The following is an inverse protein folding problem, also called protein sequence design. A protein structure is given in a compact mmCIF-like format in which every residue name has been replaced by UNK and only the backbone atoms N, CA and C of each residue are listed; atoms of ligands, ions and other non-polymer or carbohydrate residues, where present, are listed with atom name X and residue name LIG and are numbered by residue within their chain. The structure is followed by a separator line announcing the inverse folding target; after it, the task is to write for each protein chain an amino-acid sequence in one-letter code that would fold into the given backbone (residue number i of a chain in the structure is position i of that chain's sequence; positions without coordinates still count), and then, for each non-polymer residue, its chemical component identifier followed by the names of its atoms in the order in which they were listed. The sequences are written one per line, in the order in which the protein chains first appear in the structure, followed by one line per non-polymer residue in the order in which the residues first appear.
data_IF_345320789330
#
_entry.id   IF_345320789330
#
_cell.length_a   1.000
_cell.length_b   1.000
_cell.length_c   1.000
_cell.angle_alpha   90.00
_cell.angle_beta   90.00
_cell.angle_gamma   90.00
#
_symmetry.space_group_name_H-M   'P 1'
#
loop_
_entity.id
_entity.type
_entity.pdbx_description
1 polymer ?
#
# COMPACT_ATOMS: atom_id res chain seq x y z
N UNK A 1 -14.84 -21.01 9.74
CA UNK A 1 -14.63 -20.96 8.42
C UNK A 1 -13.21 -20.42 8.39
N UNK A 2 -11.84 -21.44 7.47
CA UNK A 2 -10.92 -20.97 7.11
C UNK A 2 -10.69 -19.97 5.96
N UNK A 3 -9.64 -19.04 6.43
CA UNK A 3 -9.39 -18.17 5.47
C UNK A 3 -8.27 -18.06 4.17
N UNK A 4 -9.02 -18.22 2.82
CA UNK A 4 -8.51 -18.85 2.14
C UNK A 4 -8.32 -17.39 0.88
N UNK A 5 -7.85 -17.18 -0.18
CA UNK A 5 -7.77 -16.74 -1.75
C UNK A 5 -8.83 -15.49 -1.69
N UNK A 6 -9.77 -16.12 -1.53
CA UNK A 6 -11.28 -15.68 -2.34
C UNK A 6 -12.16 -15.48 -1.28
N UNK A 7 -11.96 -15.61 0.33
CA UNK A 7 -12.74 -14.83 1.39
C UNK A 7 -12.81 -13.60 1.56
N UNK A 8 -14.03 -13.01 1.32
CA UNK A 8 -14.49 -11.55 1.45
C UNK A 8 -15.07 -11.83 2.88
N UNK A 9 -14.39 -11.03 4.08
CA UNK A 9 -15.11 -10.97 5.14
C UNK A 9 -15.90 -9.66 5.07
N UNK A 10 -17.09 -9.12 6.03
CA UNK A 10 -17.91 -8.13 6.22
C UNK A 10 -16.81 -6.89 6.52
N UNK A 11 -17.28 -5.83 5.54
CA UNK A 11 -17.19 -4.37 5.54
C UNK A 11 -17.89 -3.75 4.86
N UNK A 12 -18.20 -2.19 5.33
CA UNK A 12 -18.53 -1.19 4.70
C UNK A 12 -17.65 -1.12 3.85
N UNK A 13 -18.10 -0.55 2.27
CA UNK A 13 -17.21 -0.60 0.93
C UNK A 13 -17.81 0.74 0.13
N UNK A 14 -17.67 1.64 -0.23
CA UNK A 14 -17.79 2.61 -0.87
C UNK A 14 -16.99 3.36 -1.88
N UNK A 15 -17.69 2.98 -2.87
CA UNK A 15 -16.85 3.72 -4.54
C UNK A 15 -16.67 5.21 -4.93
N UNK A 16 -16.31 5.79 -5.05
CA UNK A 16 -15.82 6.86 -4.84
C UNK A 16 -14.77 7.82 -6.13
N UNK A 17 -14.93 9.01 -5.83
CA UNK A 17 -14.12 9.84 -6.86
C UNK A 17 -12.88 11.08 -6.31
N UNK A 18 -11.83 10.11 -5.80
CA UNK A 18 -10.90 11.68 -5.46
C UNK A 18 -10.56 12.40 -6.79
N UNK A 19 -10.71 13.75 -6.02
CA UNK A 19 -10.34 15.04 -6.63
C UNK A 19 -8.60 15.01 -6.43
N UNK A 20 -7.92 15.22 -7.61
CA UNK A 20 -6.74 16.11 -7.41
C UNK A 20 -6.74 17.18 -7.24
N UNK A 21 -5.71 18.22 -6.71
CA UNK A 21 -5.08 20.03 -7.09
C UNK A 21 -5.36 20.23 -8.74
N UNK A 22 -5.12 19.38 -9.42
CA UNK A 22 -4.51 19.97 -10.62
C UNK A 22 -5.90 18.77 -11.52
N UNK A 23 -6.94 18.82 -10.54
CA UNK A 23 -7.94 19.10 -11.41
C UNK A 23 -8.77 17.69 -12.08
N UNK A 24 -8.15 16.40 -11.56
CA UNK A 24 -8.50 14.88 -12.29
C UNK A 24 -9.23 14.30 -11.14
N UNK A 25 -9.69 13.28 -11.42
CA UNK A 25 -11.16 12.47 -10.98
C UNK A 25 -10.27 11.21 -10.90
N UNK A 26 -9.82 10.40 -10.05
CA UNK A 26 -9.49 8.95 -10.06
C UNK A 26 -10.50 8.26 -9.00
N UNK A 27 -10.39 7.22 -9.83
CA UNK A 27 -11.15 6.43 -8.95
C UNK A 27 -11.04 5.77 -8.27
N UNK A 28 -11.74 5.41 -6.97
CA UNK A 28 -11.05 5.02 -5.37
C UNK A 28 -12.30 4.40 -4.90
N UNK A 29 -12.06 3.36 -3.75
CA UNK A 29 -12.98 2.50 -3.13
C UNK A 29 -12.20 2.90 -1.59
N UNK A 30 -12.66 3.18 -0.53
CA UNK A 30 -13.03 3.16 0.71
C UNK A 30 -13.57 2.18 1.76
N UNK A 31 -12.81 0.91 2.59
CA UNK A 31 -13.17 -0.47 2.62
C UNK A 31 -13.07 0.10 4.40
N UNK A 32 -14.14 -0.09 5.03
CA UNK A 32 -14.11 0.42 7.01
C UNK A 32 -14.85 -0.98 7.28
N UNK A 33 -14.51 -1.32 8.59
CA UNK A 33 -15.19 -1.97 9.75
C UNK A 33 -16.93 -1.69 9.78
N UNK A 34 -17.34 -2.84 9.83
CA UNK A 34 -18.51 -2.22 9.85
C UNK A 34 -19.44 -1.90 11.41
N UNK A 35 -18.71 -2.49 12.67
CA UNK A 35 -19.41 -2.25 13.90
C UNK A 35 -18.23 -1.74 14.83
N UNK A 36 -17.07 -1.22 14.15
CA UNK A 36 -16.15 -0.56 14.80
C UNK A 36 -15.88 0.82 14.08
N UNK A 37 -15.16 1.63 14.62
CA UNK A 37 -14.30 2.62 14.10
C UNK A 37 -13.02 1.95 13.81
N UNK A 38 -12.31 2.28 12.41
CA UNK A 38 -10.84 1.88 12.25
C UNK A 38 -9.93 2.60 13.26
N UNK A 39 -8.94 1.33 13.29
CA UNK A 39 -7.78 2.08 14.51
C UNK A 39 -6.35 2.88 14.15
N UNK A 40 -6.56 2.23 12.64
CA UNK A 40 -5.93 3.01 11.68
C UNK A 40 -5.95 2.99 9.97
N UNK A 41 -5.56 3.57 9.30
CA UNK A 41 -5.79 4.05 7.71
C UNK A 41 -4.69 3.16 6.77
N UNK A 42 -4.67 2.14 5.97
CA UNK A 42 -3.85 2.35 4.83
C UNK A 42 -4.00 2.45 3.58
N UNK A 43 -3.09 3.33 3.01
CA UNK A 43 -3.35 3.90 1.96
C UNK A 43 -2.92 3.62 1.09
N UNK A 44 -3.12 2.64 -0.56
CA UNK A 44 -2.34 1.34 -1.32
C UNK A 44 -2.39 2.58 -2.79
N UNK A 45 -1.10 2.28 -3.03
CA UNK A 45 -0.65 2.61 -4.35
C UNK A 45 -0.14 1.49 -4.69
N UNK A 46 -0.87 1.53 -6.26
CA UNK A 46 -0.37 0.16 -6.72
C UNK A 46 0.61 -0.18 -7.46
N UNK A 47 0.96 -1.38 -7.79
CA UNK A 47 1.87 -1.83 -9.04
C UNK A 47 1.91 -0.91 -10.05
N UNK A 48 2.50 -1.38 -11.10
CA UNK A 48 2.79 -0.55 -12.63
C UNK A 48 1.42 -0.66 -13.33
N UNK A 49 1.04 0.54 -13.51
CA UNK A 49 -0.27 0.54 -14.35
C UNK A 49 -0.14 0.07 -15.65
N UNK A 50 0.89 0.68 -16.67
CA UNK A 50 1.33 0.11 -17.91
C UNK A 50 1.88 -1.63 -18.08
N UNK A 51 2.02 -2.42 -16.77
CA UNK A 51 2.02 -3.50 -16.59
C UNK A 51 0.60 -4.45 -16.11
N UNK A 52 -0.18 -3.84 -16.04
CA UNK A 52 -1.69 -4.30 -15.57
C UNK A 52 -1.96 -3.70 -13.96
N UNK A 53 -1.50 -2.90 -13.14
CA UNK A 53 -1.14 -2.98 -11.84
C UNK A 53 -2.31 -1.96 -11.86
N UNK A 54 -3.35 -2.21 -10.62
CA UNK A 54 -4.65 -1.30 -10.50
C UNK A 54 -4.63 -1.59 -9.14
N UNK A 55 -5.46 -0.35 -8.69
CA UNK A 55 -6.24 -0.71 -6.95
C UNK A 55 -7.10 -1.63 -6.83
N UNK A 56 -6.98 -3.00 -7.92
CA UNK A 56 -7.56 -4.44 -7.18
C UNK A 56 -6.88 -5.53 -7.26
N UNK A 57 -5.50 -5.20 -7.45
CA UNK A 57 -4.18 -5.84 -7.67
C UNK A 57 -4.40 -6.59 -6.29
N UNK A 58 -4.04 -8.11 -6.45
CA UNK A 58 -4.41 -9.25 -5.60
C UNK A 58 -4.16 -8.67 -4.23
N UNK A 59 -3.11 -8.39 -3.50
CA UNK A 59 -2.93 -7.84 -2.29
C UNK A 59 -3.94 -6.97 -1.77
N UNK A 60 -4.07 -5.87 -2.74
CA UNK A 60 -4.74 -4.79 -1.85
C UNK A 60 -6.38 -5.00 -1.81
N UNK A 61 -6.82 -5.79 -3.19
CA UNK A 61 -8.02 -6.69 -3.20
C UNK A 61 -8.39 -7.25 -1.52
N UNK A 62 -7.35 -7.98 -1.85
CA UNK A 62 -7.33 -9.12 -0.17
C UNK A 62 -7.29 -8.10 0.93
N UNK A 63 -6.63 -7.32 0.98
CA UNK A 63 -6.42 -6.21 1.85
C UNK A 63 -7.83 -6.02 2.40
N UNK A 64 -8.50 -5.39 1.29
CA UNK A 64 -9.90 -4.72 1.35
C UNK A 64 -11.16 -6.05 2.02
N UNK A 65 -10.72 -6.88 1.74
CA UNK A 65 -11.50 -8.14 2.13
C UNK A 65 -11.39 -8.59 3.15
N UNK A 66 -10.45 -8.23 4.11
CA UNK A 66 -10.07 -9.16 5.40
C UNK A 66 -10.01 -8.08 6.05
N UNK A 67 -8.64 -6.79 6.18
CA UNK A 67 -8.14 -6.29 6.94
C UNK A 67 -9.17 -5.50 8.04
N UNK A 68 -10.27 -5.21 7.29
CA UNK A 68 -11.74 -4.20 8.34
C UNK A 68 -12.39 -4.91 9.41
N UNK A 69 -12.35 -6.42 8.73
CA UNK A 69 -12.78 -7.35 9.96
C UNK A 69 -11.54 -8.05 10.63
N UNK A 70 -10.73 -8.32 10.50
CA UNK A 70 -9.79 -9.03 10.99
C UNK A 70 -8.87 -8.34 11.77
N UNK A 71 -8.35 -6.68 11.36
CA UNK A 71 -7.78 -5.78 11.91
C UNK A 71 -8.42 -4.53 12.48
N UNK A 72 -9.50 -4.41 12.39
CA UNK A 72 -9.82 -2.86 12.09
C UNK A 72 -9.21 -2.07 11.55
N UNK A 73 -8.93 -1.80 10.14
CA UNK A 73 -8.37 -1.07 9.38
C UNK A 73 -9.04 -0.74 8.50
N UNK A 74 -8.75 0.68 8.45
CA UNK A 74 -9.68 1.09 7.29
C UNK A 74 -8.46 1.09 5.90
N UNK A 75 -8.95 0.70 4.57
CA UNK A 75 -8.12 0.48 3.29
C UNK A 75 -8.79 1.37 2.73
N UNK A 76 -8.07 2.44 1.75
CA UNK A 76 -7.98 3.62 0.96
C UNK A 76 -7.29 2.95 -0.02
N UNK A 77 -8.11 2.51 -1.42
CA UNK A 77 -7.50 1.75 -2.53
C UNK A 77 -7.77 2.62 -3.33
N UNK A 78 -7.21 3.29 -4.96
CA UNK A 78 -7.54 4.32 -5.41
C UNK A 78 -6.51 3.97 -6.73
N UNK A 79 -6.95 4.08 -8.19
CA UNK A 79 -6.43 4.07 -9.66
C UNK A 79 -4.96 5.30 -9.60
N UNK A 80 -4.61 5.65 -9.76
CA UNK A 80 -3.50 6.43 -10.28
C UNK A 80 -3.63 7.07 -11.34
N UNK A 81 -3.44 8.25 -11.68
CA UNK A 81 -3.78 8.86 -13.17
C UNK A 81 -3.85 7.78 -14.55
N UNK A 82 -4.40 7.84 -15.50
CA UNK A 82 -4.57 7.03 -16.35
C UNK A 82 -4.52 5.45 -16.17
N UNK A 83 -5.00 5.00 -15.00
CA UNK A 83 -5.07 3.59 -15.11
C UNK A 83 -6.88 3.40 -15.20
N UNK A 84 -6.55 1.79 -16.32
CA UNK A 84 -7.73 1.46 -16.71
C UNK A 84 -8.18 0.27 -15.24
N UNK A 85 -9.15 0.01 -14.99
CA UNK A 85 -9.61 -1.43 -14.26
C UNK A 85 -10.88 -1.69 -14.42
N UNK A 86 -11.45 -2.41 -14.01
CA UNK A 86 -12.80 -3.25 -14.46
C UNK A 86 -13.90 -2.17 -13.35
N UNK A 87 -13.57 -0.94 -12.89
CA UNK A 87 -13.99 0.09 -12.22
C UNK A 87 -14.37 1.54 -13.28
N UNK A 88 -13.52 1.49 -14.30
CA UNK A 88 -13.23 2.30 -15.43
C UNK A 88 -11.81 2.81 -15.53
N UNK A 89 -11.68 4.08 -15.55
CA UNK A 89 -10.38 4.48 -16.05
C UNK A 89 -10.32 6.03 -15.40
N UNK A 90 -9.10 6.23 -14.19
CA UNK A 90 -9.13 7.31 -13.89
C UNK A 90 -8.64 8.27 -15.03
N UNK A 91 -8.83 9.53 -14.80
CA UNK A 91 -8.51 10.43 -15.56
C UNK A 91 -6.68 11.05 -15.50
N UNK A 92 -6.49 11.49 -16.48
CA UNK A 92 -4.89 11.88 -16.85
C UNK A 92 -4.33 11.41 -17.45
N UNK A 93 -3.15 10.98 -17.67
CA UNK A 93 -2.10 10.00 -18.15
C UNK A 93 -0.82 9.71 -17.08
N UNK A 94 -0.40 8.60 -17.14
CA UNK A 94 0.52 7.67 -16.36
C UNK A 94 1.84 8.58 -16.75
N UNK A 95 2.51 9.20 -16.12
CA UNK A 95 3.91 10.10 -15.61
C UNK A 95 5.42 9.72 -15.67
N UNK A 96 5.04 8.48 -15.37
CA UNK A 96 6.09 7.43 -14.70
C UNK A 96 6.48 7.74 -12.89
N UNK A 97 5.57 8.90 -12.23
CA UNK A 97 5.76 8.48 -10.66
C UNK A 97 5.92 10.36 -10.95
N UNK A 98 5.73 11.13 -11.47
CA UNK A 98 6.32 12.48 -11.61
C UNK A 98 5.04 13.63 -11.00
N UNK A 99 3.96 13.19 -12.29
CA UNK A 99 2.41 13.59 -11.96
C UNK A 99 1.80 13.36 -10.85
N UNK A 100 1.78 12.20 -10.69
CA UNK A 100 1.22 11.09 -9.54
C UNK A 100 1.66 11.89 -8.13
N UNK A 101 2.46 12.48 -8.29
CA UNK A 101 2.57 13.24 -7.08
C UNK A 101 0.98 14.25 -6.28
N UNK A 102 0.39 13.92 -7.11
CA UNK A 102 -0.90 15.20 -6.77
C UNK A 102 -2.00 13.70 -6.75
N UNK A 103 -2.14 13.03 -7.23
CA UNK A 103 -2.84 12.04 -6.40
C UNK A 103 -2.87 11.18 -5.00
N UNK A 104 -1.60 11.15 -4.68
CA UNK A 104 -0.63 10.77 -3.26
C UNK A 104 -1.40 11.60 -2.38
N UNK A 105 -1.24 13.00 -2.68
CA UNK A 105 -1.55 13.90 -1.90
C UNK A 105 -3.48 14.07 -2.22
N UNK A 106 -3.64 13.73 -2.92
CA UNK A 106 -5.29 13.49 -2.94
C UNK A 106 -5.85 12.62 -2.05
N UNK A 107 -5.48 11.30 -1.98
CA UNK A 107 -5.45 10.33 -1.44
C UNK A 107 -4.96 10.47 -0.02
N UNK A 108 -4.70 10.93 0.42
CA UNK A 108 -4.02 11.29 2.03
C UNK A 108 -4.48 12.76 2.54
N UNK A 109 -5.19 14.14 1.57
CA UNK A 109 -6.04 14.85 2.17
C UNK A 109 -7.63 14.38 2.29
N UNK A 110 -7.53 13.65 1.45
CA UNK A 110 -8.97 12.29 1.66
C UNK A 110 -8.88 11.76 3.20
N UNK A 111 -8.47 11.13 3.38
CA UNK A 111 -7.76 10.07 4.42
C UNK A 111 -8.03 11.46 5.74
N UNK A 112 -7.22 12.32 5.55
CA UNK A 112 -7.08 13.62 6.88
C UNK A 112 -8.53 13.88 6.90
N UNK A 113 -9.48 14.77 5.83
CA UNK A 113 -10.64 15.14 5.85
C UNK A 113 -11.46 14.46 6.49
N UNK A 114 -11.62 12.78 5.99
CA UNK A 114 -12.72 11.87 6.90
C UNK A 114 -12.56 11.67 7.88
N UNK A 115 -11.36 12.04 9.07
CA UNK A 115 -10.78 11.78 10.04
C UNK A 115 -10.30 10.32 10.28
N UNK A 116 -9.88 9.96 9.17
CA UNK A 116 -9.44 8.30 9.49
C UNK A 116 -8.10 8.01 9.98
N UNK A 117 -7.84 7.84 11.22
CA UNK A 117 -6.61 7.84 12.08
C UNK A 117 -5.32 6.75 11.03
N UNK A 118 -4.55 7.31 11.94
CA UNK A 118 -2.63 6.80 11.73
C UNK A 118 -3.28 6.40 10.48
N UNK A 119 -2.73 7.16 9.42
CA UNK A 119 -2.77 6.70 7.98
C UNK A 119 -0.99 6.32 8.03
N UNK A 120 -0.83 5.34 7.08
CA UNK A 120 0.30 4.43 6.62
C UNK A 120 0.21 4.65 4.83
N UNK A 121 0.96 4.74 4.42
CA UNK A 121 0.84 4.42 2.94
C UNK A 121 1.70 2.70 2.92
N UNK A 122 0.71 2.07 1.74
CA UNK A 122 1.37 1.05 1.09
C UNK A 122 1.65 0.87 0.00
N UNK A 123 2.32 0.67 -0.79
CA UNK A 123 3.01 0.74 -1.98
C UNK A 123 3.77 -0.73 -2.43
N UNK A 124 3.34 -0.98 -3.50
CA UNK A 124 3.60 -2.42 -4.19
C UNK A 124 4.67 -2.11 -5.65
N UNK A 125 5.43 -2.57 -6.08
CA UNK A 125 6.40 -2.60 -7.31
C UNK A 125 5.98 -0.69 -7.28
N UNK A 126 6.20 -0.59 -8.53
CA UNK A 126 5.78 1.16 -8.70
C UNK A 126 5.20 1.72 -7.62
N UNK A 127 4.07 1.56 -6.78
CA UNK A 127 3.84 2.39 -5.55
C UNK A 127 4.02 2.90 -4.39
N UNK A 128 5.80 1.45 -4.31
CA UNK A 128 6.20 1.92 -3.34
C UNK A 128 7.90 2.91 -3.77
N UNK A 129 7.61 3.54 -5.13
CA UNK A 129 8.39 3.84 -5.57
C UNK A 129 7.85 5.98 -5.55
N UNK A 130 6.61 5.99 -5.68
CA UNK A 130 5.50 7.34 -5.07
C UNK A 130 5.44 7.10 -3.58
N UNK A 131 5.68 5.82 -2.90
CA UNK A 131 6.01 6.17 -1.05
C UNK A 131 7.07 6.49 -1.06
N UNK A 132 8.27 6.48 -1.27
CA UNK A 132 9.22 6.37 -1.19
C UNK A 132 9.47 8.74 -1.67
N UNK A 133 9.04 8.85 -2.91
CA UNK A 133 9.18 10.16 -3.28
C UNK A 133 8.36 10.96 -2.66
N UNK A 134 7.20 10.86 -2.30
CA UNK A 134 6.13 11.48 -1.42
C UNK A 134 5.98 11.22 -0.39
N UNK A 135 5.80 10.03 0.86
CA UNK A 135 5.86 9.80 1.59
C UNK A 135 5.99 10.99 2.84
N UNK A 136 7.76 11.28 2.47
CA UNK A 136 8.33 12.26 3.73
C UNK A 136 7.27 13.53 3.48
N UNK A 137 6.46 14.03 2.58
CA UNK A 137 5.67 15.44 2.45
C UNK A 137 4.66 15.15 3.14
N UNK A 138 4.34 14.42 3.51
CA UNK A 138 2.67 14.06 3.59
C UNK A 138 2.57 13.72 5.33
N UNK A 139 1.50 13.80 6.27
CA UNK A 139 1.29 13.75 7.45
C UNK A 139 0.60 11.83 7.80
N UNK A 140 1.39 11.03 7.14
CA UNK A 140 1.20 9.64 7.45
C UNK A 140 2.57 9.46 8.43
N UNK A 141 2.48 8.14 9.12
CA UNK A 141 3.06 7.61 10.41
C UNK A 141 3.92 7.01 9.49
N UNK A 142 4.04 6.29 8.26
CA UNK A 142 4.96 5.73 7.86
C UNK A 142 4.57 5.03 6.38
N UNK A 143 5.74 4.27 5.94
CA UNK A 143 5.41 3.31 4.50
C UNK A 143 5.82 2.13 4.61
N UNK A 144 5.32 1.22 3.96
CA UNK A 144 5.02 0.01 4.18
C UNK A 144 5.49 -0.67 2.49
N UNK A 145 6.89 -1.24 2.35
CA UNK A 145 7.24 -1.19 0.64
C UNK A 145 6.91 -2.38 0.38
N UNK A 146 6.40 -3.13 -0.49
CA UNK A 146 6.41 -4.43 -1.37
C UNK A 146 6.91 -4.30 -2.18
N UNK A 147 8.04 -5.40 -2.21
CA UNK A 147 8.74 -5.64 -3.83
C UNK A 147 9.44 -4.08 -4.45
N UNK A 148 10.13 -3.20 -3.48
CA UNK A 148 10.58 -2.24 -4.02
C UNK A 148 11.75 -2.01 -5.08
N UNK A 149 11.29 -1.87 -5.96
CA UNK A 149 12.75 -1.82 -7.59
C UNK A 149 13.57 -1.08 -7.57
N UNK A 150 13.05 -0.25 -7.24
CA UNK A 150 13.99 1.16 -6.84
C UNK A 150 14.31 2.13 -8.06
N UNK A 151 13.39 1.93 -9.05
CA UNK A 151 14.28 2.44 -10.39
C UNK A 151 13.85 3.60 -10.95
N UNK A 152 13.11 4.45 -10.80
CA UNK A 152 12.82 5.52 -10.70
C UNK A 152 13.17 6.50 -9.22
N UNK A 153 13.21 6.09 -8.25
CA UNK A 153 13.27 6.61 -7.16
C UNK A 153 14.81 7.10 -6.83
N UNK A 154 15.22 8.10 -7.22
CA UNK A 154 16.49 8.68 -6.46
C UNK A 154 17.46 8.87 -5.54
N UNK A 155 18.79 9.23 -5.02
CA UNK A 155 19.27 8.94 -3.83
C UNK A 155 18.97 10.14 -2.81
N UNK A 156 18.87 11.22 -3.53
CA UNK A 156 17.90 12.33 -3.20
C UNK A 156 16.67 12.19 -2.03
N UNK A 157 15.86 11.46 -3.38
CA UNK A 157 14.42 11.33 -2.72
C UNK A 157 14.45 10.35 -1.70
N UNK A 158 15.28 9.12 -1.32
CA UNK A 158 15.60 8.44 -0.40
C UNK A 158 16.63 9.04 0.87
N UNK A 159 17.30 9.71 0.68
CA UNK A 159 17.67 10.94 1.93
C UNK A 159 16.86 11.81 2.45
N UNK A 160 15.58 12.22 1.76
CA UNK A 160 14.65 13.11 2.70
C UNK A 160 14.21 12.24 3.86
N UNK A 161 13.96 10.64 4.09
CA UNK A 161 13.58 10.09 4.78
C UNK A 161 14.25 10.09 6.42
N UNK A 162 15.60 10.53 6.07
CA UNK A 162 16.39 10.81 7.34
C UNK A 162 16.49 12.30 8.34
N UNK A 163 15.21 12.97 7.25
CA UNK A 163 14.50 14.34 7.57
C UNK A 163 13.13 14.65 8.39
N UNK A 164 12.60 13.03 8.65
CA UNK A 164 11.60 13.32 9.05
C UNK A 164 11.26 11.70 9.91
N UNK A 165 10.83 11.94 11.20
CA UNK A 165 10.44 10.60 12.06
C UNK A 165 9.46 9.98 11.62
N UNK A 166 9.54 9.25 10.40
CA UNK A 166 8.07 8.40 9.73
C UNK A 166 9.16 6.79 10.18
N UNK A 167 8.15 5.78 9.90
CA UNK A 167 8.57 4.47 10.25
C UNK A 167 8.67 3.74 8.96
N UNK A 168 9.90 3.20 7.93
CA UNK A 168 9.75 2.98 6.89
C UNK A 168 10.03 1.15 6.85
N UNK A 169 9.29 0.27 6.46
CA UNK A 169 9.43 -0.75 6.07
C UNK A 169 9.65 -1.59 4.38
N UNK A 170 10.17 -2.29 4.64
CA UNK A 170 10.64 -2.82 3.13
C UNK A 170 10.46 -4.22 3.37
N UNK A 171 9.67 -4.96 2.65
CA UNK A 171 9.06 -6.53 2.24
C UNK A 171 10.14 -6.96 1.06
N UNK A 172 11.11 -7.70 1.04
CA UNK A 172 11.70 -7.83 -0.06
C UNK A 172 11.37 -9.26 -0.27
N UNK A 173 11.40 -9.36 -1.56
CA UNK A 173 11.18 -11.30 -1.61
C UNK A 173 12.48 -11.70 -2.33
N UNK A 174 12.62 -13.15 -1.79
CA UNK A 174 14.27 -13.59 -2.17
C UNK A 174 14.38 -13.89 -3.57
N UNK A 175 13.30 -14.28 -4.02
CA UNK A 175 13.46 -14.29 -5.73
C UNK A 175 12.81 -13.38 -6.76
N UNK A 176 13.04 -12.31 -5.95
CA UNK A 176 12.34 -10.55 -6.41
C UNK A 176 13.13 -10.33 -8.17
N UNK A 177 12.61 -9.94 -8.88
CA UNK A 177 13.41 -10.51 -10.53
C UNK A 177 13.87 -8.73 -10.97
N UNK A 178 14.12 -7.84 -10.04
CA UNK A 178 14.50 -6.61 -9.92
C UNK A 178 15.33 -6.45 -8.78
N UNK A 179 15.35 -6.29 -7.71
CA UNK A 179 15.86 -5.79 -5.85
C UNK A 179 15.76 -7.31 -5.37
N UNK A 180 16.78 -7.94 -4.87
CA UNK A 180 16.49 -9.00 -3.95
C UNK A 180 17.69 -8.50 -2.48
N UNK A 181 17.48 -9.62 -1.50
CA UNK A 181 17.72 -9.08 -0.01
C UNK A 181 18.69 -8.24 -0.32
N UNK A 182 19.88 -8.98 -0.68
CA UNK A 182 21.42 -8.41 -1.10
C UNK A 182 21.37 -7.19 -1.36
N UNK A 183 21.00 -6.84 -2.37
CA UNK A 183 21.09 -5.25 -3.20
C UNK A 183 20.24 -4.36 -2.57
N UNK A 184 18.99 -4.44 -2.16
CA UNK A 184 18.19 -4.15 -1.30
C UNK A 184 19.04 -3.17 0.04
N UNK A 185 19.78 -4.73 0.87
CA UNK A 185 20.59 -3.94 1.68
C UNK A 185 21.46 -2.91 1.32
N UNK A 186 21.57 -2.78 -0.11
CA UNK A 186 23.22 -1.76 -0.21
C UNK A 186 22.32 -0.67 -0.43
N UNK A 187 21.51 -1.11 -1.27
CA UNK A 187 20.43 0.26 -1.93
C UNK A 187 19.75 1.06 -0.90
N UNK A 188 19.18 0.68 0.15
CA UNK A 188 18.62 1.05 1.35
C UNK A 188 19.55 1.64 2.48
N UNK A 189 21.03 1.50 2.46
CA UNK A 189 21.85 1.92 3.30
C UNK A 189 22.02 3.58 3.15
N UNK A 190 21.55 4.29 2.35
CA UNK A 190 21.40 5.91 2.45
C UNK A 190 20.49 6.55 3.70
N UNK A 191 19.03 5.35 4.10
CA UNK A 191 18.35 5.50 5.04
C UNK A 191 18.95 4.95 6.33
N UNK A 192 19.10 6.29 7.36
CA UNK A 192 19.33 5.83 8.63
C UNK A 192 18.04 4.87 9.40
N UNK A 193 17.21 4.90 9.08
CA UNK A 193 16.20 3.97 9.82
C UNK A 193 15.28 3.43 8.86
N UNK A 194 15.61 2.19 8.62
CA UNK A 194 14.68 1.50 7.76
C UNK A 194 14.65 -0.19 7.97
N UNK A 195 13.40 -0.88 8.05
CA UNK A 195 13.17 -2.05 8.18
C UNK A 195 13.20 -2.84 7.25
N UNK A 196 14.12 -3.89 6.99
CA UNK A 196 14.23 -4.69 5.94
C UNK A 196 14.12 -6.00 6.31
N UNK A 197 12.90 -6.53 5.51
CA UNK A 197 12.37 -7.83 5.61
C UNK A 197 12.04 -8.69 4.55
N UNK A 198 13.22 -9.41 4.39
CA UNK A 198 13.66 -10.51 3.46
C UNK A 198 12.59 -11.76 3.41
N UNK A 199 11.97 -11.81 2.60
CA UNK A 199 11.24 -13.20 2.45
C UNK A 199 11.45 -13.94 1.31
N UNK A 200 11.51 -15.26 2.20
CA UNK A 200 11.97 -16.26 2.05
C UNK A 200 10.99 -17.17 0.94
N UNK A 201 11.34 -18.00 -0.72
CA UNK A 201 10.25 -18.51 -1.52
C UNK A 201 9.40 -17.33 -1.86
N UNK A 202 9.67 -16.10 -1.40
CA UNK A 202 8.65 -15.14 -2.63
C UNK A 202 9.02 -14.68 -3.95
N UNK A 203 8.37 -14.52 -4.57
CA UNK A 203 8.80 -13.56 -5.49
C UNK A 203 7.63 -11.85 -5.68
N UNK A 204 8.29 -11.15 -6.89
CA UNK A 204 7.62 -9.97 -6.79
C UNK A 204 6.36 -9.85 -6.77
N UNK A 205 5.46 -10.66 -7.57
CA UNK A 205 4.35 -10.64 -7.24
C UNK A 205 3.26 -11.30 -6.39
N UNK A 206 4.15 -11.69 -4.96
CA UNK A 206 3.69 -12.30 -3.79
C UNK A 206 2.19 -13.14 -3.92
N UNK A 207 2.41 -13.79 -5.47
CA UNK A 207 0.75 -14.81 -5.88
C UNK A 207 0.98 -15.88 -4.87
N UNK A 208 -0.54 -16.52 -4.45
CA UNK A 208 -0.34 -17.64 -3.80
C UNK A 208 -1.21 -17.46 -1.57
N UNK A 209 -1.95 -17.96 -1.58
CA UNK A 209 -2.16 -17.34 -0.11
C UNK A 209 -1.07 -17.25 0.81
N UNK A 210 0.09 -17.83 0.70
CA UNK A 210 0.99 -18.17 1.86
C UNK A 210 1.38 -17.08 1.47
N UNK A 211 1.91 -16.39 0.43
CA UNK A 211 2.61 -14.79 -0.02
C UNK A 211 1.21 -14.04 0.85
N UNK A 212 0.39 -13.73 0.08
CA UNK A 212 -0.79 -13.03 0.92
C UNK A 212 -0.97 -12.76 2.05
N UNK A 213 -1.05 -14.36 2.96
CA UNK A 213 -0.85 -13.73 4.40
C UNK A 213 0.24 -13.00 5.26
N UNK A 214 1.64 -13.96 4.42
CA UNK A 214 3.05 -13.04 4.89
C UNK A 214 2.74 -11.81 4.95
N UNK A 215 2.39 -11.08 3.63
CA UNK A 215 2.30 -9.77 3.28
C UNK A 215 1.20 -8.95 4.11
N UNK A 216 0.19 -9.74 4.49
CA UNK A 216 -0.88 -8.62 4.76
C UNK A 216 -1.18 -9.05 6.73
N UNK A 217 0.14 -10.05 7.18
CA UNK A 217 0.39 -10.27 8.60
C UNK A 217 1.74 -9.05 8.89
N UNK A 218 2.47 -8.68 7.53
CA UNK A 218 3.51 -7.76 7.71
C UNK A 218 3.12 -6.02 8.11
N UNK A 219 2.33 -6.06 7.28
CA UNK A 219 1.17 -4.83 6.89
C UNK A 219 0.39 -4.92 8.93
N UNK A 220 -0.32 -5.80 8.88
CA UNK A 220 -1.17 -5.87 10.41
C UNK A 220 -0.04 -5.86 11.70
N UNK A 221 0.98 -6.36 11.47
CA UNK A 221 2.37 -5.98 12.52
C UNK A 221 2.72 -4.89 12.60
N UNK A 222 2.52 -4.08 11.76
CA UNK A 222 3.42 -2.59 11.38
C UNK A 222 2.09 -1.48 11.49
N UNK A 223 1.09 -1.87 11.34
CA UNK A 223 -0.14 -1.03 11.34
C UNK A 223 -1.17 -1.05 12.70
N UNK A 224 -1.43 -2.39 13.14
CA UNK A 224 -2.42 -2.65 14.53
C UNK A 224 -1.35 -3.93 15.08
N UNK A 225 -0.17 -3.65 15.51
CA UNK A 225 0.31 -5.14 16.26
C UNK A 225 -0.45 -5.56 17.38
N UNK A 226 -1.17 -4.95 17.65
CA UNK A 226 -2.43 -5.55 18.49
C UNK A 226 -3.22 -7.16 17.92
N UNK A 227 -3.48 -6.82 16.61
CA UNK A 227 -4.19 -7.71 15.84
C UNK A 227 -3.36 -8.50 15.60
N UNK A 228 -2.08 -8.49 15.79
CA UNK A 228 -0.92 -9.52 14.68
C UNK A 228 -0.37 -11.21 15.82
N UNK A 229 -0.85 -12.30 14.86
CA UNK A 229 -0.65 -12.22 13.33
C UNK A 229 -2.05 -11.95 13.10
N UNK A 230 -2.48 -12.26 12.02
CA UNK A 230 -3.86 -12.62 11.61
C UNK A 230 -4.33 -13.97 12.00
N UNK A 231 -5.52 -14.32 12.36
CA UNK A 231 -5.97 -15.80 12.53
C UNK A 231 -6.17 -16.52 11.13
N UNK A 232 -5.95 -17.77 10.99
CA UNK A 232 -6.51 -18.61 10.35
C UNK A 232 -7.53 -18.60 9.68
N UNK A 233 -8.45 -18.79 10.95
CA UNK A 233 -9.87 -19.37 11.02
C UNK A 233 -10.44 -18.08 12.01
N UNK A 234 -11.92 -18.25 11.37
CA UNK A 234 -12.76 -17.25 11.96
C UNK A 234 -14.25 -17.89 12.10
N UNK A 235 -14.74 -17.52 13.32
CA UNK A 235 -16.40 -17.85 13.50
C UNK A 235 -17.19 -16.14 12.87
N UNK A 236 -17.67 -16.66 12.25
CA UNK A 236 -18.97 -15.13 11.80
C UNK A 236 -20.09 -15.31 12.43
#
# INVERSE_FOLDING_TARGET
MEIRSSVELPSKREPFQLHTEDGLKLIAELALPIDKAPVATIITLHPLPTAGGFMDSHIYRKAANRLPQLADLAVLRFNTRGTSSPHGTSEGEFDGGRAEVFDVRAAVKFVTEAGLPNPWLVGWSFGTELALKYGPDHEVLGAILLSPPLHRTSDEELKRWNSVNKKLVALIPEHDDYLKPHEAAERFRIINEIELVNVDDAKHLWVGESATKRVLDEITRVVNPAAYPLPEFISL
#
